data_IF_176452202968
#
_entry.id   IF_176452202968
#
_cell.length_a   1.000
_cell.length_b   1.000
_cell.length_c   1.000
_cell.angle_alpha   90.00
_cell.angle_beta   90.00
_cell.angle_gamma   90.00
#
_symmetry.space_group_name_H-M   'P 1'
#
loop_
_entity.id
_entity.type
_entity.pdbx_description
1 polymer ?
#
# COMPACT_ATOMS: atom_id res chain seq x y z
N UNK A 1 -13.25 -11.55 -11.09
CA UNK A 1 -13.25 -12.02 -12.46
C UNK A 1 -14.36 -13.57 -12.28
N UNK A 2 -14.15 -14.07 -11.46
CA UNK A 2 -15.02 -15.42 -10.62
C UNK A 2 -16.53 -14.58 -10.61
N UNK A 3 -16.59 -13.23 -10.25
CA UNK A 3 -18.39 -12.58 -9.96
C UNK A 3 -18.53 -12.23 -11.20
N UNK A 4 -17.98 -12.28 -12.40
CA UNK A 4 -18.77 -11.36 -12.86
C UNK A 4 -18.84 -12.67 -14.84
N UNK A 5 -17.86 -13.80 -14.44
CA UNK A 5 -18.12 -14.50 -15.52
C UNK A 5 -17.87 -15.89 -15.42
N UNK A 6 -18.47 -16.81 -15.97
CA UNK A 6 -18.46 -18.31 -15.93
C UNK A 6 -17.18 -18.69 -16.26
N UNK A 7 -16.96 -19.36 -14.78
CA UNK A 7 -15.61 -20.65 -15.18
C UNK A 7 -16.07 -21.54 -15.74
N UNK A 8 -14.78 -22.32 -16.65
CA UNK A 8 -14.75 -23.54 -17.02
C UNK A 8 -14.37 -24.96 -15.79
N UNK A 9 -13.84 -24.32 -15.24
CA UNK A 9 -12.78 -24.90 -14.57
C UNK A 9 -12.52 -24.31 -13.06
N UNK A 10 -11.89 -25.18 -12.37
CA UNK A 10 -11.24 -23.96 -11.11
C UNK A 10 -9.60 -23.52 -11.64
N UNK A 11 -9.97 -22.19 -10.96
CA UNK A 11 -8.60 -21.15 -11.64
C UNK A 11 -7.08 -22.04 -11.31
N UNK A 12 -6.13 -22.07 -11.76
CA UNK A 12 -4.67 -22.19 -11.57
C UNK A 12 -3.89 -21.40 -11.19
N UNK A 13 -3.46 -21.40 -9.40
CA UNK A 13 -2.32 -20.58 -9.41
C UNK A 13 -0.76 -21.21 -9.60
N UNK A 14 -0.33 -20.67 -10.53
CA UNK A 14 0.95 -21.32 -11.22
C UNK A 14 2.31 -20.27 -9.73
N UNK A 15 2.76 -21.41 -9.46
CA UNK A 15 3.81 -20.57 -8.86
C UNK A 15 5.19 -20.93 -8.64
N UNK A 16 6.46 -20.92 -8.29
CA UNK A 16 7.63 -20.94 -8.13
C UNK A 16 8.17 -21.41 -7.04
N UNK A 17 8.91 -22.49 -7.37
CA UNK A 17 9.85 -23.23 -6.02
C UNK A 17 10.40 -22.73 -5.58
N UNK A 18 9.94 -22.64 -4.08
CA UNK A 18 10.58 -21.79 -2.49
C UNK A 18 9.31 -20.67 -2.59
N UNK A 19 8.67 -20.36 -3.08
CA UNK A 19 7.80 -19.68 -2.44
C UNK A 19 7.03 -19.97 -1.60
N UNK A 20 6.73 -19.11 -0.29
CA UNK A 20 6.21 -19.19 0.88
C UNK A 20 5.14 -19.88 0.95
N UNK A 21 5.30 -20.74 2.11
CA UNK A 21 3.30 -21.65 2.22
C UNK A 21 2.49 -20.42 2.53
N UNK A 22 2.57 -19.50 3.26
CA UNK A 22 1.25 -18.43 3.26
C UNK A 22 1.04 -17.88 1.90
N UNK A 23 1.88 -17.96 0.74
CA UNK A 23 1.25 -17.32 -0.41
C UNK A 23 0.45 -18.86 -1.18
N UNK A 24 0.53 -19.54 -0.81
CA UNK A 24 0.11 -21.02 -1.39
C UNK A 24 -0.46 -21.03 -0.76
N UNK A 25 -1.45 -20.93 0.98
CA UNK A 25 -2.04 -21.35 1.10
C UNK A 25 -3.08 -20.47 1.45
N UNK A 26 -2.92 -18.96 0.83
CA UNK A 26 -4.23 -17.92 0.34
C UNK A 26 -4.37 -18.30 -1.08
N UNK A 27 -3.80 -18.77 -2.26
CA UNK A 27 -4.19 -19.38 -3.28
C UNK A 27 -5.34 -20.37 -3.32
N UNK A 28 -5.32 -21.39 -2.26
CA UNK A 28 -5.84 -22.46 -2.04
C UNK A 28 -7.25 -22.53 -1.03
N UNK A 29 -7.11 -21.35 -0.34
CA UNK A 29 -8.27 -20.43 0.71
C UNK A 29 -9.47 -19.56 -0.88
N UNK A 30 -8.61 -19.06 -1.79
CA UNK A 30 -9.45 -18.40 -2.76
C UNK A 30 -9.64 -19.60 -3.87
N UNK A 31 -9.65 -20.97 -3.50
CA UNK A 31 -10.49 -21.63 -4.28
C UNK A 31 -9.30 -22.24 -6.06
N UNK A 32 -7.92 -21.91 -5.46
CA UNK A 32 -7.49 -21.91 -6.57
C UNK A 32 -6.60 -23.67 -6.71
N UNK A 33 -6.12 -24.13 -7.89
CA UNK A 33 -5.89 -25.34 -7.84
C UNK A 33 -4.03 -25.25 -7.90
N UNK A 34 -2.75 -25.54 -7.02
CA UNK A 34 -1.72 -25.00 -6.96
C UNK A 34 -1.16 -26.05 -7.73
N UNK A 35 0.06 -24.62 -8.94
CA UNK A 35 0.80 -25.30 -9.95
C UNK A 35 1.92 -25.19 -9.82
N UNK A 36 2.93 -25.96 -9.36
CA UNK A 36 4.45 -25.82 -9.50
C UNK A 36 4.62 -25.40 -10.99
N UNK A 37 5.24 -24.17 -11.59
CA UNK A 37 5.89 -24.02 -13.04
C UNK A 37 7.72 -24.06 -13.26
N UNK A 38 7.97 -25.40 -13.66
CA UNK A 38 9.11 -25.43 -13.82
C UNK A 38 10.22 -24.11 -14.31
N UNK A 39 9.81 -22.87 -14.99
CA UNK A 39 10.25 -22.13 -14.96
C UNK A 39 10.63 -21.07 -14.09
N UNK A 40 9.37 -20.91 -12.85
CA UNK A 40 9.56 -20.19 -11.79
C UNK A 40 8.29 -18.78 -12.23
N UNK A 41 7.62 -19.40 -13.58
CA UNK A 41 6.49 -18.17 -13.82
C UNK A 41 5.38 -18.43 -12.62
N UNK A 42 4.98 -17.28 -12.58
CA UNK A 42 3.73 -17.09 -11.48
C UNK A 42 3.00 -16.45 -12.19
N UNK A 43 1.45 -16.73 -11.97
CA UNK A 43 0.26 -16.27 -12.81
C UNK A 43 -0.88 -17.15 -11.98
N UNK A 44 -2.46 -16.27 -11.85
CA UNK A 44 -3.52 -17.20 -11.92
C UNK A 44 -3.63 -17.21 -13.42
N UNK A 45 -4.52 -18.44 -13.61
CA UNK A 45 -5.40 -18.57 -14.79
C UNK A 45 -6.67 -18.99 -14.82
N UNK A 46 -7.34 -18.44 -15.43
CA UNK A 46 -8.67 -18.68 -14.90
C UNK A 46 -9.27 -18.83 -16.84
N UNK A 47 -10.10 -20.24 -16.77
CA UNK A 47 -10.48 -20.13 -18.20
C UNK A 47 -12.10 -20.26 -17.40
N UNK A 48 -12.75 -19.21 -18.64
CA UNK A 48 -13.79 -18.10 -18.67
C UNK A 48 -14.69 -19.21 -19.91
N UNK A 49 -16.12 -19.43 -19.60
CA UNK A 49 -17.06 -19.25 -20.98
C UNK A 49 -17.96 -18.57 -21.44
N UNK A 50 -17.95 -18.37 -22.81
CA UNK A 50 -19.30 -17.75 -22.91
C UNK A 50 -20.09 -18.23 -23.83
N UNK A 51 -21.42 -17.85 -23.92
CA UNK A 51 -22.17 -18.55 -25.33
C UNK A 51 -22.50 -17.00 -26.35
N UNK A 52 -22.21 -17.01 -26.96
CA UNK A 52 -22.35 -15.91 -27.97
C UNK A 52 -22.64 -15.91 -29.70
N UNK A 53 -24.07 -16.01 -29.58
CA UNK A 53 -24.48 -16.54 -30.94
C UNK A 53 -24.82 -17.77 -31.19
N UNK A 54 -25.12 -18.89 -29.82
CA UNK A 54 -24.99 -20.02 -29.77
C UNK A 54 -23.98 -20.74 -29.94
N UNK A 55 -22.72 -20.08 -30.08
CA UNK A 55 -21.27 -20.75 -30.54
C UNK A 55 -20.42 -20.78 -28.79
N UNK A 56 -20.16 -21.91 -28.25
CA UNK A 56 -19.58 -21.76 -26.79
C UNK A 56 -17.88 -21.63 -27.13
N UNK A 57 -17.79 -20.16 -26.37
CA UNK A 57 -16.69 -19.82 -26.84
C UNK A 57 -15.79 -20.18 -25.14
N UNK A 58 -14.16 -20.24 -25.30
CA UNK A 58 -13.44 -20.49 -24.05
C UNK A 58 -12.21 -19.36 -24.06
N UNK A 59 -12.16 -19.18 -22.99
CA UNK A 59 -10.61 -17.87 -22.59
C UNK A 59 -10.30 -18.12 -21.83
N UNK A 60 -8.91 -17.89 -21.99
CA UNK A 60 -7.55 -18.12 -20.64
C UNK A 60 -7.66 -16.52 -20.86
N UNK A 61 -7.68 -16.32 -19.19
CA UNK A 61 -7.58 -15.09 -18.62
C UNK A 61 -6.35 -15.17 -17.68
N UNK A 62 -4.97 -14.26 -18.14
CA UNK A 62 -4.06 -14.61 -17.00
C UNK A 62 -3.87 -13.62 -15.98
N UNK A 63 -3.66 -13.24 -14.92
CA UNK A 63 -3.38 -12.36 -13.57
C UNK A 63 -2.45 -12.86 -13.67
N UNK A 64 -1.17 -11.71 -13.32
CA UNK A 64 0.11 -11.67 -12.84
C UNK A 64 0.17 -9.88 -12.84
N UNK A 65 1.38 -9.84 -12.15
CA UNK A 65 2.09 -8.84 -12.03
C UNK A 65 2.58 -7.88 -13.56
N UNK A 66 2.99 -6.71 -13.59
CA UNK A 66 3.55 -6.45 -14.43
C UNK A 66 5.14 -6.37 -14.82
N UNK A 67 5.55 -7.30 -13.91
CA UNK A 67 7.02 -7.86 -13.78
C UNK A 67 7.16 -9.30 -14.18
N UNK A 68 6.07 -9.48 -13.69
CA UNK A 68 6.19 -11.24 -14.14
C UNK A 68 5.67 -11.19 -15.63
N UNK A 69 4.69 -10.49 -16.03
CA UNK A 69 4.54 -10.08 -17.51
C UNK A 69 5.95 -9.91 -18.31
N UNK A 70 6.73 -8.50 -17.50
CA UNK A 70 7.89 -8.34 -18.29
C UNK A 70 8.81 -9.89 -18.74
N UNK A 71 9.06 -10.52 -17.49
CA UNK A 71 9.81 -11.82 -17.54
C UNK A 71 9.19 -12.54 -18.81
N UNK A 72 7.76 -12.77 -18.67
CA UNK A 72 7.15 -13.99 -19.15
C UNK A 72 7.23 -13.49 -20.90
N UNK A 73 7.19 -12.53 -21.34
CA UNK A 73 7.49 -11.86 -22.47
C UNK A 73 8.51 -12.47 -23.40
N UNK A 74 9.77 -11.89 -22.29
CA UNK A 74 10.97 -11.94 -22.73
C UNK A 74 11.31 -13.35 -22.80
N UNK A 75 11.07 -14.53 -21.87
CA UNK A 75 11.79 -15.43 -21.44
C UNK A 75 10.88 -16.66 -22.65
N UNK A 76 9.88 -15.88 -23.48
CA UNK A 76 8.73 -16.40 -24.62
C UNK A 76 9.51 -15.93 -25.55
N UNK A 77 10.13 -14.81 -26.30
CA UNK A 77 10.86 -14.55 -27.24
C UNK A 77 12.15 -14.95 -27.32
N UNK A 78 12.59 -15.46 -26.43
CA UNK A 78 14.41 -16.10 -26.48
C UNK A 78 14.00 -17.23 -26.76
N UNK A 79 13.32 -17.85 -26.00
CA UNK A 79 13.40 -19.62 -26.01
C UNK A 79 12.02 -20.10 -26.55
N UNK A 80 11.38 -19.54 -27.24
CA UNK A 80 10.20 -20.13 -27.98
C UNK A 80 10.32 -19.59 -29.19
N UNK A 81 10.18 -20.40 -30.89
CA UNK A 81 10.10 -21.92 -30.52
C UNK A 81 11.85 -22.89 -30.29
N UNK A 82 12.69 -21.91 -30.85
CA UNK A 82 14.00 -22.80 -31.21
C UNK A 82 14.79 -23.20 -30.46
N UNK A 83 14.84 -22.73 -28.50
CA UNK A 83 15.97 -22.20 -27.76
C UNK A 83 15.63 -22.73 -26.34
N UNK A 84 14.57 -23.61 -26.27
CA UNK A 84 13.47 -23.97 -24.83
C UNK A 84 14.68 -24.88 -24.36
N UNK A 85 15.68 -25.00 -24.72
CA UNK A 85 16.70 -26.17 -24.15
C UNK A 85 18.04 -25.54 -23.85
N UNK A 86 18.37 -24.40 -24.19
CA UNK A 86 19.49 -23.91 -24.32
C UNK A 86 20.05 -23.63 -22.72
N UNK A 87 21.21 -24.16 -22.14
CA UNK A 87 21.22 -24.15 -20.76
C UNK A 87 21.62 -22.80 -20.46
N UNK A 88 21.84 -21.76 -20.89
CA UNK A 88 22.62 -20.51 -20.85
C UNK A 88 21.53 -20.00 -21.02
N UNK A 89 20.38 -19.87 -21.40
CA UNK A 89 19.17 -19.34 -21.46
C UNK A 89 18.07 -19.06 -20.65
N UNK A 90 18.36 -20.68 -20.29
CA UNK A 90 17.86 -20.99 -19.02
C UNK A 90 18.29 -20.34 -17.78
N UNK A 91 19.81 -20.61 -17.45
CA UNK A 91 19.98 -19.89 -15.93
C UNK A 91 19.84 -18.08 -16.37
N UNK A 92 20.42 -17.47 -17.32
CA UNK A 92 19.81 -16.18 -17.27
C UNK A 92 18.30 -15.73 -17.18
N UNK A 93 17.41 -16.32 -18.00
CA UNK A 93 16.20 -16.23 -17.41
C UNK A 93 15.82 -16.41 -15.60
N UNK A 94 16.14 -17.95 -15.36
CA UNK A 94 16.14 -17.90 -13.87
C UNK A 94 16.71 -16.89 -13.21
N UNK A 95 17.65 -16.34 -13.04
CA UNK A 95 18.17 -15.21 -12.41
C UNK A 95 17.60 -14.05 -12.71
N UNK A 96 16.99 -13.46 -14.14
CA UNK A 96 15.56 -12.66 -14.33
C UNK A 96 14.69 -12.88 -13.48
N UNK A 97 13.85 -13.72 -13.74
CA UNK A 97 13.01 -13.83 -12.84
C UNK A 97 12.86 -14.00 -11.34
N UNK A 98 14.15 -13.87 -11.00
CA UNK A 98 13.98 -13.54 -9.60
C UNK A 98 14.31 -12.27 -9.65
N UNK A 99 14.68 -11.20 -10.39
CA UNK A 99 15.09 -9.75 -10.32
C UNK A 99 13.29 -9.74 -10.34
N UNK A 100 12.52 -9.98 -10.90
CA UNK A 100 11.13 -9.55 -11.34
C UNK A 100 10.92 -9.96 -9.94
N UNK A 101 10.67 -11.13 -9.11
CA UNK A 101 9.89 -11.81 -7.85
C UNK A 101 10.65 -10.25 -7.00
N UNK A 102 11.99 -10.15 -7.17
CA UNK A 102 12.18 -9.27 -5.55
C UNK A 102 11.76 -7.68 -6.51
N UNK A 103 11.26 -7.30 -7.69
CA UNK A 103 10.71 -5.87 -7.62
C UNK A 103 9.22 -6.10 -7.26
N UNK A 104 9.07 -7.17 -7.13
CA UNK A 104 7.36 -7.27 -6.81
C UNK A 104 7.45 -7.46 -5.53
N UNK A 105 7.88 -7.69 -4.79
CA UNK A 105 8.10 -7.16 -2.99
C UNK A 105 8.81 -6.10 -2.56
N UNK A 106 9.66 -5.28 -3.52
CA UNK A 106 9.66 -4.47 -3.48
C UNK A 106 8.59 -3.60 -3.24
N UNK A 107 8.34 -3.75 -4.60
CA UNK A 107 6.53 -2.78 -4.94
C UNK A 107 5.74 -2.97 -3.95
N UNK A 108 5.08 -3.98 -3.54
CA UNK A 108 4.38 -4.39 -2.42
C UNK A 108 4.96 -3.87 -0.71
N UNK A 109 6.17 -3.96 -0.34
CA UNK A 109 6.62 -3.10 0.35
C UNK A 109 6.88 -1.22 0.49
N UNK A 110 6.69 -1.42 -0.57
CA UNK A 110 6.86 -0.05 -0.59
C UNK A 110 5.25 0.94 -0.01
N UNK A 111 4.08 0.08 -1.07
CA UNK A 111 2.75 0.17 -1.07
C UNK A 111 2.53 0.38 0.80
N UNK A 112 2.75 -0.97 1.52
CA UNK A 112 2.51 -1.16 2.54
C UNK A 112 3.21 0.16 3.70
N UNK A 113 4.74 0.29 3.29
CA UNK A 113 5.20 1.28 3.89
C UNK A 113 4.27 2.59 3.86
N UNK A 114 3.73 2.82 2.48
CA UNK A 114 2.59 4.17 2.41
C UNK A 114 1.99 4.48 2.80
N UNK A 115 1.03 3.34 3.69
CA UNK A 115 -0.07 2.81 4.44
C UNK A 115 0.08 3.20 5.59
N UNK A 116 1.41 2.82 6.13
CA UNK A 116 1.80 2.53 7.69
C UNK A 116 2.45 3.98 7.84
N UNK A 117 2.84 4.99 7.24
CA UNK A 117 3.48 6.27 7.00
C UNK A 117 2.13 6.88 7.11
N UNK A 118 1.28 6.90 6.54
CA UNK A 118 0.05 7.42 6.36
C UNK A 118 -0.95 7.47 7.88
N UNK A 119 -0.50 6.44 8.49
CA UNK A 119 -1.31 6.05 9.49
C UNK A 119 -0.57 6.77 10.88
N UNK A 120 0.58 6.70 10.96
CA UNK A 120 1.65 7.40 11.82
C UNK A 120 1.21 8.97 11.88
N UNK A 121 1.35 9.56 10.69
CA UNK A 121 0.97 10.86 10.35
C UNK A 121 -0.59 11.44 10.79
N UNK A 122 -1.23 10.44 10.69
CA UNK A 122 -2.80 10.45 11.28
C UNK A 122 -3.01 10.72 12.77
N UNK A 123 -2.03 9.68 13.40
CA UNK A 123 -2.25 9.43 14.79
C UNK A 123 -1.44 10.98 15.60
N UNK A 124 -0.60 10.96 14.75
CA UNK A 124 0.15 11.97 15.55
C UNK A 124 -0.22 13.18 15.56
N UNK A 125 -1.01 13.76 14.63
CA UNK A 125 -2.25 14.98 14.47
C UNK A 125 -3.28 14.52 15.54
N UNK A 126 -3.98 14.00 15.56
CA UNK A 126 -5.02 13.32 16.59
C UNK A 126 -4.61 13.70 17.81
N UNK A 127 -3.43 13.06 18.00
CA UNK A 127 -2.34 13.35 19.78
C UNK A 127 -2.35 14.76 19.74
N UNK A 128 -1.68 15.13 19.04
CA UNK A 128 -1.66 16.97 18.85
C UNK A 128 -3.05 17.64 18.96
N UNK A 129 -4.05 17.63 18.42
CA UNK A 129 -5.13 18.15 18.33
C UNK A 129 -5.72 17.83 20.29
N UNK A 130 -5.25 17.04 20.20
CA UNK A 130 -5.77 16.54 21.89
C UNK A 130 -5.25 17.11 23.14
N UNK A 131 -4.27 17.16 22.90
CA UNK A 131 -2.78 18.02 23.69
C UNK A 131 -2.87 19.23 23.59
N UNK A 132 -3.83 19.66 22.36
CA UNK A 132 -3.86 21.55 22.50
C UNK A 132 -5.28 21.62 22.86
N UNK A 133 -6.44 20.68 23.04
CA UNK A 133 -7.75 20.95 23.30
C UNK A 133 -7.51 21.03 24.90
N UNK A 134 -6.55 19.85 25.22
CA UNK A 134 -6.65 20.00 27.02
C UNK A 134 -5.84 21.49 27.19
N UNK A 135 -4.63 22.09 26.49
CA UNK A 135 -4.19 23.32 27.04
C UNK A 135 -5.27 24.32 26.83
N UNK A 136 -5.92 24.56 25.72
CA UNK A 136 -6.99 25.25 25.16
C UNK A 136 -7.59 25.33 27.01
N UNK A 137 -8.61 24.16 27.13
CA UNK A 137 -9.55 24.03 28.72
C UNK A 137 -8.92 24.34 29.32
N UNK A 138 -7.65 24.40 30.23
CA UNK A 138 -6.74 25.18 31.44
C UNK A 138 -7.00 26.19 31.06
N UNK A 139 -6.11 26.64 29.80
CA UNK A 139 -6.07 28.61 29.46
C UNK A 139 -7.80 28.96 30.08
N UNK A 140 -8.30 28.60 29.46
CA UNK A 140 -9.82 28.97 30.11
C UNK A 140 -10.28 29.13 31.68
N UNK A 141 -9.64 27.99 31.99
CA UNK A 141 -10.16 27.96 33.61
C UNK A 141 -9.70 28.74 33.91
N UNK A 142 -7.92 29.21 33.64
CA UNK A 142 -7.03 29.90 34.46
C UNK A 142 -7.68 31.52 34.15
N UNK A 143 -8.21 31.82 33.20
CA UNK A 143 -8.69 32.73 32.40
C UNK A 143 -10.16 33.32 33.42
N UNK A 144 -11.04 32.60 33.91
CA UNK A 144 -12.16 32.50 34.51
C UNK A 144 -11.34 33.02 35.73
N UNK A 145 -10.44 31.65 36.29
CA UNK A 145 -10.10 32.37 37.89
C UNK A 145 -9.42 33.36 38.08
N UNK A 146 -8.71 33.55 37.12
CA UNK A 146 -8.12 35.44 37.33
C UNK A 146 -9.42 36.49 37.11
N UNK A 147 -10.15 36.19 36.31
CA UNK A 147 -11.34 37.22 36.56
C UNK A 147 -12.26 37.06 37.42
N UNK A 148 -12.34 36.55 38.38
CA UNK A 148 -12.83 36.16 39.79
C UNK A 148 -11.72 36.46 41.15
N UNK A 149 -10.82 36.86 40.96
CA UNK A 149 -9.74 37.56 41.65
C UNK A 149 -10.10 38.90 41.63
N UNK A 150 -10.17 39.52 42.71
CA UNK A 150 -10.17 41.31 43.23
C UNK A 150 -8.36 41.56 43.21
N UNK A 151 -7.88 41.59 42.23
CA UNK A 151 -6.62 41.61 41.74
C UNK A 151 -6.52 43.31 41.43
N UNK A 152 -4.79 43.92 42.01
CA UNK A 152 -4.62 45.29 40.63
C UNK A 152 -4.56 44.78 39.44
N UNK A 153 -5.01 46.22 38.82
CA UNK A 153 -5.07 45.83 37.72
C UNK A 153 -3.58 45.55 36.11
N UNK A 154 -2.70 45.78 37.23
CA UNK A 154 -1.31 45.82 36.64
C UNK A 154 -0.69 44.63 36.74
N UNK A 155 -1.60 43.98 37.79
CA UNK A 155 -0.64 42.21 37.63
C UNK A 155 -1.51 40.92 36.84
N UNK A 156 -2.80 41.13 36.96
CA UNK A 156 -4.01 40.92 36.31
C UNK A 156 -3.21 41.02 34.56
N UNK A 157 -3.16 42.31 34.21
CA UNK A 157 -2.92 42.70 32.73
C UNK A 157 -1.41 41.59 32.21
N UNK A 158 -0.64 42.09 33.65
CA UNK A 158 1.09 40.80 33.06
C UNK A 158 0.62 39.43 32.73
N UNK A 159 -0.50 38.75 33.63
CA UNK A 159 -0.73 37.57 33.30
C UNK A 159 -1.66 37.12 32.43
N UNK A 160 -2.42 37.77 32.01
CA UNK A 160 -3.33 37.77 30.38
C UNK A 160 -2.43 38.10 29.62
N UNK A 161 -1.21 39.14 29.20
CA UNK A 161 -0.30 38.79 28.28
C UNK A 161 0.69 37.60 28.27
N UNK A 162 1.10 37.02 29.55
CA UNK A 162 1.58 35.59 29.18
C UNK A 162 0.47 34.16 28.64
N UNK A 163 -0.35 34.53 29.36
CA UNK A 163 -1.56 33.70 28.72
C UNK A 163 -1.87 33.98 27.33
N UNK A 164 -2.01 35.38 26.99
CA UNK A 164 -1.86 35.16 25.10
C UNK A 164 -0.55 34.80 24.59
N UNK A 165 0.61 34.87 25.40
CA UNK A 165 1.41 34.33 24.52
C UNK A 165 1.91 32.92 24.50
N UNK A 166 1.19 31.95 25.38
CA UNK A 166 1.17 30.78 25.68
C UNK A 166 0.00 29.67 24.62
N UNK A 167 -0.89 30.90 24.17
CA UNK A 167 -2.06 30.29 23.18
C UNK A 167 -1.09 31.01 21.84
N UNK A 168 -0.32 31.83 21.66
CA UNK A 168 0.43 31.84 20.43
C UNK A 168 0.75 30.66 20.20
N UNK A 169 1.94 29.96 21.08
CA UNK A 169 2.79 29.14 21.05
C UNK A 169 2.51 27.73 20.73
N UNK A 170 0.87 27.52 21.47
CA UNK A 170 0.44 26.24 21.15
C UNK A 170 -0.30 25.94 20.07
N UNK A 171 -0.77 27.57 19.08
CA UNK A 171 -0.90 27.89 18.21
C UNK A 171 0.33 27.49 16.59
N UNK A 172 1.47 27.55 17.16
CA UNK A 172 2.56 28.11 16.19
C UNK A 172 3.29 26.92 15.96
N UNK A 173 2.71 25.61 16.86
CA UNK A 173 3.16 24.17 16.33
C UNK A 173 3.42 23.44 15.57
N UNK A 174 2.49 24.07 14.58
CA UNK A 174 1.80 23.79 13.26
C UNK A 174 3.14 23.24 12.03
N UNK A 175 4.27 24.18 11.89
CA UNK A 175 5.21 23.90 10.45
C UNK A 175 6.36 22.74 10.42
N UNK A 176 6.14 21.82 11.12
CA UNK A 176 7.31 20.72 10.89
C UNK A 176 5.72 19.74 10.19
N UNK A 177 4.72 19.79 10.53
CA UNK A 177 3.13 18.82 9.88
C UNK A 177 3.00 19.10 9.05
N UNK A 178 3.47 20.57 8.33
CA UNK A 178 2.56 21.20 7.06
C UNK A 178 4.00 20.79 5.98
N UNK A 179 5.30 20.26 6.34
CA UNK A 179 6.06 20.41 5.39
C UNK A 179 6.05 18.88 5.11
N UNK A 180 5.56 18.08 6.02
CA UNK A 180 5.56 16.72 5.55
C UNK A 180 4.06 16.51 5.22
N UNK A 181 2.89 17.54 5.05
CA UNK A 181 1.86 17.06 4.50
C UNK A 181 1.66 17.88 2.81
N UNK A 182 2.46 18.71 2.53
CA UNK A 182 2.57 19.56 1.48
C UNK A 182 3.81 18.43 0.52
N UNK A 183 4.82 17.76 1.15
CA UNK A 183 5.18 17.05 -0.13
C UNK A 183 4.16 15.42 -0.16
N UNK A 184 3.45 15.39 0.57
CA UNK A 184 2.56 13.90 0.68
C UNK A 184 1.56 14.63 -0.76
N UNK A 185 0.98 15.73 -0.84
CA UNK A 185 -0.24 16.28 -1.54
C UNK A 185 0.56 16.56 -3.00
N UNK A 186 1.72 16.91 -3.02
CA UNK A 186 2.64 17.10 -4.45
C UNK A 186 2.50 16.12 -4.93
N UNK A 187 2.31 14.91 -4.58
CA UNK A 187 2.71 13.45 -4.90
C UNK A 187 1.64 12.52 -5.74
N UNK A 188 0.12 13.58 -5.49
CA UNK A 188 -0.85 12.99 -5.84
C UNK A 188 -1.00 13.49 -7.27
N UNK A 189 -0.86 14.45 -7.48
CA UNK A 189 -0.73 15.12 -9.47
C UNK A 189 0.35 14.54 -10.24
N UNK A 190 0.53 13.54 -10.08
CA UNK A 190 1.66 12.60 -10.84
C UNK A 190 1.16 10.92 -11.22
#
# INVERSE_FOLDING_TARGET
ITERWNLKETPTACYRKGDSKEYLDEYEKKGCNLKEHPYGYRSIHYIITEDILSVKLSCEIQVRTVFEEAWSEIDHKIRYPYDMDNPIFKQYLLIFNRLSGSADEMGAFLITLKEHLAQLGYEAKQKQENERAKSNKIIEELRKEISELKISNKKVNSIKEKLDELDKKTSSCVGINEFLNNSYLSSQNL
#
